data_IF_900365723526
#
_entry.id   IF_900365723526
#
_cell.length_a   1.000
_cell.length_b   1.000
_cell.length_c   1.000
_cell.angle_alpha   90.00
_cell.angle_beta   90.00
_cell.angle_gamma   90.00
#
_symmetry.space_group_name_H-M   'P 1'
#
loop_
_entity.id
_entity.type
_entity.pdbx_description
1 polymer ?
#
# COMPACT_ATOMS: atom_id res chain seq x y z
N UNK A 1 7.03 48.62 63.95
CA UNK A 1 7.79 48.65 62.49
C UNK A 1 8.06 47.13 62.92
N UNK A 2 8.00 46.41 61.09
CA UNK A 2 9.18 44.84 61.05
C UNK A 2 7.83 43.94 61.50
N UNK A 3 7.41 43.21 60.69
CA UNK A 3 6.44 42.00 60.81
C UNK A 3 7.58 41.25 60.59
N UNK A 4 7.95 39.96 61.37
CA UNK A 4 9.10 38.91 60.92
C UNK A 4 8.03 38.11 60.64
N UNK A 5 8.50 37.91 59.08
CA UNK A 5 7.53 36.45 58.39
C UNK A 5 8.69 35.71 58.65
N UNK A 6 8.25 34.75 59.44
CA UNK A 6 8.27 33.17 59.20
C UNK A 6 8.85 32.26 58.31
N UNK A 7 9.82 31.45 57.72
CA UNK A 7 9.79 30.66 57.08
C UNK A 7 9.15 29.14 57.42
N UNK A 8 8.13 29.11 56.35
CA UNK A 8 7.71 27.70 56.74
C UNK A 8 8.56 26.41 55.82
N UNK A 9 9.05 26.09 56.62
CA UNK A 9 9.96 25.15 56.18
C UNK A 9 9.38 23.72 56.38
N UNK A 10 8.54 23.23 55.21
CA UNK A 10 7.73 21.82 55.60
C UNK A 10 8.44 20.47 54.29
N UNK A 11 9.52 19.73 55.81
CA UNK A 11 9.76 18.46 55.44
C UNK A 11 9.92 17.14 54.43
N UNK A 12 9.94 18.15 52.87
CA UNK A 12 10.07 17.34 51.70
C UNK A 12 10.91 18.41 51.05
N UNK A 13 12.18 18.27 50.95
CA UNK A 13 13.21 19.03 50.09
C UNK A 13 13.00 19.70 48.93
N UNK A 14 11.75 19.85 48.29
CA UNK A 14 11.45 20.65 46.78
C UNK A 14 11.32 21.57 46.87
N UNK A 15 12.01 22.47 46.57
CA UNK A 15 11.87 24.16 46.18
C UNK A 15 10.55 24.56 45.86
N UNK A 16 10.07 25.68 46.18
CA UNK A 16 8.90 26.35 45.09
C UNK A 16 8.63 26.09 43.93
N UNK A 17 10.11 26.29 43.13
CA UNK A 17 10.40 26.15 41.63
C UNK A 17 9.67 24.30 41.59
N UNK A 18 10.34 23.55 42.13
CA UNK A 18 10.11 22.23 41.94
C UNK A 18 8.52 21.99 41.69
N UNK A 19 7.57 22.73 42.83
CA UNK A 19 6.43 22.14 42.04
C UNK A 19 6.26 22.84 41.21
N UNK A 20 6.40 24.01 40.85
CA UNK A 20 5.78 24.58 39.01
C UNK A 20 6.18 23.68 37.99
N UNK A 21 7.70 23.31 38.17
CA UNK A 21 7.79 22.50 37.00
C UNK A 21 6.92 20.91 37.21
N UNK A 22 6.60 20.23 38.52
CA UNK A 22 5.81 19.01 38.65
C UNK A 22 4.39 19.81 38.27
N UNK A 23 3.61 20.88 38.27
CA UNK A 23 2.87 21.64 37.69
C UNK A 23 2.64 21.53 36.29
N UNK A 24 3.64 22.12 35.60
CA UNK A 24 4.11 22.13 34.09
C UNK A 24 4.07 20.31 33.58
N UNK A 25 5.02 19.65 34.06
CA UNK A 25 4.62 18.25 33.37
C UNK A 25 3.17 17.80 33.60
N UNK A 26 2.97 18.14 34.36
CA UNK A 26 1.34 17.76 35.20
C UNK A 26 0.22 17.77 33.82
N UNK A 27 0.52 19.31 33.57
CA UNK A 27 -0.18 19.96 32.36
C UNK A 27 -0.13 19.64 30.93
N UNK A 28 1.18 19.12 30.48
CA UNK A 28 1.47 18.77 29.36
C UNK A 28 1.16 17.08 29.16
N UNK A 29 1.35 16.25 30.31
CA UNK A 29 0.41 14.80 30.33
C UNK A 29 -0.89 15.06 30.17
N UNK A 30 -1.59 16.57 31.15
CA UNK A 30 -3.31 16.58 30.94
C UNK A 30 -3.57 16.48 29.48
N UNK A 31 -2.41 17.64 28.82
CA UNK A 31 -2.77 17.95 27.43
C UNK A 31 -2.67 16.44 26.40
N UNK A 32 -2.09 15.42 26.28
CA UNK A 32 -1.13 14.51 25.76
C UNK A 32 -2.97 13.52 26.17
N UNK A 33 -3.31 13.53 27.54
CA UNK A 33 -4.17 12.49 27.33
C UNK A 33 -5.67 12.79 27.03
N UNK A 34 -6.07 14.08 27.06
CA UNK A 34 -6.88 15.31 26.08
C UNK A 34 -6.85 14.88 25.31
N UNK A 35 -5.76 15.03 24.04
CA UNK A 35 -6.04 14.95 22.77
C UNK A 35 -6.08 13.57 22.40
N UNK A 36 -5.23 12.46 23.48
CA UNK A 36 -5.77 11.54 22.82
C UNK A 36 -7.46 10.76 23.07
N UNK A 37 -7.83 11.12 24.34
CA UNK A 37 -9.41 10.77 24.25
C UNK A 37 -10.02 11.76 23.19
N UNK A 38 -9.63 12.76 23.14
CA UNK A 38 -10.55 13.30 22.10
C UNK A 38 -10.48 12.82 20.46
N UNK A 39 -9.09 12.39 20.11
CA UNK A 39 -9.25 12.05 18.90
C UNK A 39 -9.61 10.07 18.85
N UNK A 40 -9.85 9.52 20.58
CA UNK A 40 -10.50 7.92 20.66
C UNK A 40 -12.31 8.34 20.74
N UNK A 41 -12.51 9.55 20.34
CA UNK A 41 -13.69 9.68 20.55
C UNK A 41 -14.44 10.41 18.92
N UNK A 42 -13.75 10.45 18.14
CA UNK A 42 -13.96 10.76 16.46
C UNK A 42 -13.73 9.47 15.91
N UNK A 43 -12.90 9.06 16.65
CA UNK A 43 -12.96 7.17 15.96
C UNK A 43 -14.50 6.25 16.63
N UNK A 44 -14.59 6.46 17.54
CA UNK A 44 -16.27 6.00 17.92
C UNK A 44 -17.42 6.65 17.24
N UNK A 45 -17.35 7.47 17.02
CA UNK A 45 -18.84 8.95 16.12
C UNK A 45 -18.89 7.98 15.23
N UNK A 46 -17.57 7.55 14.42
CA UNK A 46 -17.65 7.32 12.97
C UNK A 46 -18.42 6.11 13.10
N UNK A 47 -17.90 4.91 14.30
CA UNK A 47 -18.55 3.97 14.34
C UNK A 47 -20.32 4.18 14.78
N UNK A 48 -20.72 4.66 15.12
CA UNK A 48 -21.95 4.90 15.56
C UNK A 48 -22.75 5.55 13.91
N UNK A 49 -22.00 6.12 13.37
CA UNK A 49 -22.96 6.35 11.97
C UNK A 49 -23.00 5.17 10.92
N UNK A 50 -22.09 4.00 11.32
CA UNK A 50 -21.84 3.17 10.56
C UNK A 50 -23.20 1.91 10.57
N UNK A 51 -24.02 2.15 11.68
CA UNK A 51 -25.04 1.39 12.37
C UNK A 51 -26.51 1.78 11.06
N UNK A 52 -26.45 2.75 10.56
CA UNK A 52 -27.59 2.84 9.77
C UNK A 52 -27.70 3.03 8.87
N UNK A 53 -26.63 3.27 7.75
CA UNK A 53 -26.35 2.92 6.69
C UNK A 53 -26.74 1.71 6.08
N UNK A 54 -26.46 0.38 6.79
CA UNK A 54 -26.08 -0.68 6.14
C UNK A 54 -27.14 -1.38 5.24
N UNK A 55 -28.65 -1.49 6.17
CA UNK A 55 -29.94 -1.78 5.84
C UNK A 55 -30.27 -1.26 4.29
N UNK A 56 -30.23 -0.23 4.38
CA UNK A 56 -30.61 0.67 3.19
C UNK A 56 -29.87 0.15 1.42
N UNK A 57 -29.05 -0.80 1.69
CA UNK A 57 -28.06 -1.36 0.81
C UNK A 57 -28.23 -2.25 0.25
N UNK A 58 -28.60 -3.51 0.67
CA UNK A 58 -29.19 -4.56 0.28
C UNK A 58 -30.59 -4.70 0.05
N UNK A 59 -31.56 -3.78 -0.04
CA UNK A 59 -32.96 -3.57 -0.40
C UNK A 59 -32.96 -2.97 -1.67
N UNK A 60 -32.22 -2.39 -2.13
CA UNK A 60 -31.76 -1.80 -3.64
C UNK A 60 -31.31 -2.87 -4.54
N UNK A 61 -30.59 -4.23 -4.07
CA UNK A 61 -30.28 -5.11 -4.99
C UNK A 61 -30.89 -6.22 -5.52
N UNK A 62 -32.32 -5.65 -4.51
CA UNK A 62 -32.86 -7.36 -4.84
C UNK A 62 -34.40 -7.12 -5.76
N UNK A 63 -34.12 -6.04 -6.38
CA UNK A 63 -35.29 -5.58 -7.42
C UNK A 63 -34.46 -5.50 -8.82
N UNK A 64 -33.44 -5.78 -9.31
CA UNK A 64 -32.93 -5.58 -10.85
C UNK A 64 -32.72 -7.37 -11.32
N UNK A 65 -33.59 -8.35 -10.95
CA UNK A 65 -33.05 -9.80 -11.31
C UNK A 65 -34.58 -10.42 -11.53
N UNK A 66 -35.31 -9.80 -11.95
CA UNK A 66 -36.37 -10.01 -12.65
C UNK A 66 -37.19 -9.29 -14.08
N UNK A 67 -36.66 -9.72 -15.18
CA UNK A 67 -37.21 -10.04 -16.39
C UNK A 67 -36.68 -11.04 -17.27
N UNK A 68 -37.78 -11.37 -18.31
CA UNK A 68 -37.09 -13.09 -18.74
C UNK A 68 -37.03 -12.71 -20.39
N UNK A 69 -36.62 -13.49 -21.47
CA UNK A 69 -36.64 -13.67 -22.58
C UNK A 69 -35.80 -13.63 -23.94
N UNK A 70 -35.60 -13.90 -24.96
CA UNK A 70 -36.03 -15.41 -25.38
C UNK A 70 -35.05 -15.72 -26.81
N UNK A 71 -34.76 -16.60 -26.72
CA UNK A 71 -34.58 -17.02 -28.54
C UNK A 71 -33.21 -17.76 -28.56
N UNK A 72 -33.23 -18.91 -28.94
CA UNK A 72 -32.47 -19.82 -29.87
C UNK A 72 -32.87 -20.13 -31.48
N UNK A 73 -31.87 -20.63 -32.21
CA UNK A 73 -31.45 -21.78 -32.71
C UNK A 73 -30.55 -22.06 -32.96
N UNK A 74 -29.29 -23.36 -32.12
CA UNK A 74 -28.61 -24.08 -33.17
C UNK A 74 -27.99 -23.79 -34.23
N UNK A 75 -26.39 -24.03 -33.95
CA UNK A 75 -25.12 -24.84 -34.72
C UNK A 75 -24.23 -26.08 -33.61
N UNK A 76 -24.48 -26.98 -34.21
CA UNK A 76 -23.56 -28.28 -33.44
C UNK A 76 -22.63 -27.86 -34.22
N UNK A 77 -20.88 -27.57 -33.38
CA UNK A 77 -19.60 -27.75 -33.80
C UNK A 77 -19.01 -27.98 -32.54
N UNK A 78 -18.12 -29.04 -32.38
CA UNK A 78 -17.21 -29.62 -31.52
C UNK A 78 -16.40 -29.30 -30.60
N UNK A 79 -16.97 -30.02 -29.57
CA UNK A 79 -15.49 -29.16 -28.37
C UNK A 79 -14.56 -28.94 -28.57
N UNK A 80 -13.98 -28.08 -28.27
CA UNK A 80 -12.35 -28.02 -28.67
C UNK A 80 -11.59 -28.76 -27.31
N UNK A 81 -11.00 -29.45 -27.61
CA UNK A 81 -9.82 -30.23 -26.34
C UNK A 81 -9.51 -29.52 -25.17
N UNK A 82 -9.81 -29.57 -24.15
CA UNK A 82 -9.41 -28.99 -23.16
C UNK A 82 -7.60 -28.24 -23.22
N UNK A 83 -7.72 -27.10 -23.02
CA UNK A 83 -6.61 -26.25 -23.51
C UNK A 83 -5.86 -26.94 -22.33
N UNK A 84 -4.06 -27.87 -22.88
CA UNK A 84 -3.57 -27.66 -21.67
C UNK A 84 -2.95 -26.85 -20.86
N UNK A 85 -2.62 -26.74 -19.33
CA UNK A 85 -2.75 -25.74 -18.66
C UNK A 85 -1.80 -25.18 -19.06
N UNK A 86 -0.83 -25.71 -19.85
CA UNK A 86 0.71 -24.66 -20.32
C UNK A 86 -0.03 -23.99 -21.66
N UNK A 87 -0.78 -23.62 -21.91
CA UNK A 87 -1.35 -22.80 -23.10
C UNK A 87 -2.34 -21.87 -22.43
N UNK A 88 -2.55 -21.84 -21.21
CA UNK A 88 -3.25 -20.76 -20.62
C UNK A 88 -2.25 -20.32 -19.42
N UNK A 89 -1.47 -21.24 -19.44
CA UNK A 89 0.13 -20.49 -18.67
C UNK A 89 0.82 -19.49 -19.96
N UNK A 90 0.74 -20.09 -21.08
CA UNK A 90 1.31 -19.17 -22.34
C UNK A 90 0.36 -17.48 -22.28
N UNK A 91 -0.59 -18.07 -22.38
CA UNK A 91 -1.73 -17.16 -22.76
C UNK A 91 -1.57 -16.05 -21.51
N UNK A 92 -1.54 -16.20 -20.01
CA UNK A 92 -0.91 -15.47 -19.06
C UNK A 92 0.26 -14.94 -19.00
N UNK A 93 0.96 -15.23 -19.41
CA UNK A 93 2.63 -15.08 -19.29
C UNK A 93 3.14 -14.03 -20.82
N UNK A 94 2.11 -14.47 -22.14
CA UNK A 94 2.65 -13.07 -22.85
C UNK A 94 1.59 -12.32 -22.61
N UNK A 95 0.47 -11.96 -22.64
CA UNK A 95 -0.37 -10.76 -21.55
C UNK A 95 0.50 -10.46 -20.63
N UNK A 96 1.22 -10.75 -20.06
CA UNK A 96 2.31 -10.37 -18.82
C UNK A 96 3.35 -9.59 -19.22
N UNK A 97 3.76 -9.95 -20.36
CA UNK A 97 5.17 -9.96 -21.05
C UNK A 97 4.72 -8.10 -22.31
N UNK A 98 3.19 -8.18 -22.31
CA UNK A 98 3.21 -7.14 -23.55
C UNK A 98 2.60 -6.18 -22.31
N UNK A 99 2.31 -6.11 -21.49
CA UNK A 99 1.85 -5.49 -20.16
C UNK A 99 2.98 -4.58 -19.40
N UNK A 100 4.21 -5.63 -19.21
CA UNK A 100 5.73 -4.93 -18.58
C UNK A 100 6.23 -4.25 -19.87
N UNK A 101 6.73 -4.10 -20.69
CA UNK A 101 7.32 -3.49 -21.66
C UNK A 101 6.02 -2.42 -22.69
N UNK A 102 5.10 -1.53 -22.20
CA UNK A 102 4.98 -0.87 -23.12
C UNK A 102 5.87 0.06 -23.66
N UNK A 103 5.97 -0.59 -25.27
CA UNK A 103 7.05 0.24 -25.93
C UNK A 103 6.64 1.56 -26.15
N UNK A 104 7.49 2.98 -25.56
CA UNK A 104 6.69 3.90 -25.58
C UNK A 104 6.69 4.78 -27.35
N UNK A 105 5.59 4.84 -27.59
CA UNK A 105 5.04 5.84 -28.79
C UNK A 105 5.51 7.20 -28.64
N UNK A 106 6.65 7.75 -29.02
CA UNK A 106 6.94 9.08 -28.94
C UNK A 106 6.41 10.12 -28.97
N UNK A 107 5.92 10.45 -27.73
CA UNK A 107 4.88 11.76 -27.59
C UNK A 107 5.81 12.88 -27.45
N UNK A 108 6.44 13.72 -28.70
CA UNK A 108 7.05 14.93 -28.56
C UNK A 108 6.15 15.61 -27.53
N UNK A 109 7.08 16.66 -27.40
CA UNK A 109 7.14 18.37 -26.51
C UNK A 109 7.33 18.74 -25.55
N UNK A 110 7.88 19.57 -24.93
CA UNK A 110 8.72 20.37 -25.89
C UNK A 110 9.74 21.92 -24.40
N UNK A 111 11.13 21.38 -24.29
CA UNK A 111 11.36 22.72 -23.66
C UNK A 111 13.34 22.30 -23.84
N UNK A 112 13.88 22.56 -24.90
CA UNK A 112 14.79 23.79 -25.26
C UNK A 112 16.11 23.52 -24.49
N UNK A 113 17.19 22.66 -25.42
CA UNK A 113 18.72 23.49 -25.19
C UNK A 113 19.58 22.37 -25.85
N UNK A 114 19.78 22.34 -26.84
CA UNK A 114 21.24 22.38 -27.72
C UNK A 114 21.54 20.93 -28.59
N UNK A 115 21.82 20.87 -29.94
CA UNK A 115 21.96 19.28 -30.54
C UNK A 115 23.64 19.35 -29.78
N UNK A 116 23.71 17.45 -29.30
CA UNK A 116 24.92 17.08 -29.40
C UNK A 116 24.67 16.49 -30.50
N UNK A 117 26.27 16.97 -30.76
CA UNK A 117 26.92 16.17 -32.52
C UNK A 117 27.31 15.14 -32.05
N UNK A 118 27.31 14.13 -33.20
CA UNK A 118 27.01 12.46 -32.99
C UNK A 118 29.01 12.93 -33.00
N UNK A 119 29.16 11.40 -32.31
CA UNK A 119 30.66 11.16 -32.19
C UNK A 119 30.39 9.90 -31.35
N UNK A 120 30.75 9.13 -33.07
CA UNK A 120 31.72 7.77 -32.65
C UNK A 120 31.13 6.46 -31.52
N UNK A 121 30.35 5.70 -32.39
CA UNK A 121 30.20 4.26 -31.80
C UNK A 121 31.49 3.30 -31.24
N UNK A 122 31.19 3.27 -29.99
CA UNK A 122 32.20 2.33 -29.18
C UNK A 122 32.23 0.62 -29.85
N UNK A 123 33.02 0.37 -30.28
CA UNK A 123 33.30 -1.01 -30.70
C UNK A 123 32.80 -2.14 -29.99
N UNK A 124 32.61 -2.98 -30.13
CA UNK A 124 31.16 -3.76 -29.84
C UNK A 124 32.54 -5.03 -29.78
N UNK A 125 32.67 -5.08 -28.39
CA UNK A 125 33.40 -6.87 -27.56
C UNK A 125 32.33 -7.63 -28.27
N UNK A 126 32.52 -8.67 -29.06
CA UNK A 126 31.77 -9.44 -29.42
C UNK A 126 32.01 -10.96 -28.79
N UNK A 127 31.77 -11.23 -27.76
CA UNK A 127 31.86 -12.55 -26.77
C UNK A 127 30.80 -12.57 -26.02
N UNK A 128 29.69 -13.71 -26.61
CA UNK A 128 28.53 -13.71 -26.03
C UNK A 128 28.28 -15.00 -26.82
N UNK A 129 28.86 -16.28 -26.82
CA UNK A 129 28.60 -17.85 -26.94
C UNK A 129 26.90 -17.75 -26.35
N UNK A 130 25.67 -17.44 -27.19
CA UNK A 130 24.28 -17.76 -27.15
C UNK A 130 24.37 -19.02 -26.33
N UNK A 131 23.80 -18.69 -25.42
CA UNK A 131 23.65 -19.46 -23.83
C UNK A 131 22.23 -20.34 -24.76
N UNK A 132 22.22 -21.29 -24.96
CA UNK A 132 20.29 -21.78 -25.15
C UNK A 132 19.68 -21.58 -23.60
N UNK A 133 18.79 -20.92 -23.68
CA UNK A 133 17.77 -20.57 -22.77
C UNK A 133 16.96 -21.66 -23.17
N UNK A 134 16.85 -22.49 -21.96
CA UNK A 134 16.17 -24.02 -22.04
C UNK A 134 14.78 -23.41 -21.74
N UNK A 135 14.22 -23.99 -22.70
CA UNK A 135 12.77 -24.35 -23.20
C UNK A 135 12.36 -24.65 -21.41
N UNK A 136 10.95 -24.30 -21.62
CA UNK A 136 10.04 -24.37 -20.26
C UNK A 136 9.41 -25.67 -20.13
N UNK A 137 9.78 -26.69 -21.14
CA UNK A 137 9.18 -27.79 -21.26
C UNK A 137 10.78 -28.68 -20.39
N UNK A 138 11.54 -28.08 -20.31
CA UNK A 138 12.94 -28.56 -19.73
C UNK A 138 12.48 -28.32 -18.43
N UNK A 139 11.91 -27.52 -17.89
CA UNK A 139 11.73 -27.30 -16.08
C UNK A 139 12.40 -28.67 -15.25
N UNK A 140 12.75 -28.65 -14.28
CA UNK A 140 12.34 -29.86 -13.19
C UNK A 140 11.04 -29.96 -12.69
N UNK A 141 10.66 -30.98 -12.52
CA UNK A 141 9.56 -31.43 -12.47
C UNK A 141 8.79 -30.55 -11.09
N UNK A 142 9.87 -30.64 -10.00
CA UNK A 142 9.50 -29.90 -8.17
C UNK A 142 9.22 -28.21 -8.38
N UNK A 143 9.95 -27.51 -9.64
CA UNK A 143 9.74 -26.28 -10.01
C UNK A 143 8.48 -25.76 -10.46
N UNK A 144 8.14 -27.05 -11.76
CA UNK A 144 6.73 -26.99 -12.07
C UNK A 144 5.82 -27.62 -11.32
N UNK A 145 5.68 -27.85 -10.13
CA UNK A 145 4.50 -28.03 -9.55
C UNK A 145 4.80 -27.18 -8.70
N UNK A 146 5.75 -26.58 -7.97
CA UNK A 146 6.15 -25.07 -6.98
C UNK A 146 5.41 -24.10 -7.75
N UNK A 147 5.61 -23.84 -9.39
CA UNK A 147 4.59 -22.76 -10.04
C UNK A 147 3.24 -22.68 -10.35
N UNK A 148 2.93 -23.92 -10.16
CA UNK A 148 1.20 -24.21 -10.47
C UNK A 148 0.71 -24.20 -8.96
N UNK A 149 1.36 -24.42 -8.08
CA UNK A 149 0.64 -23.76 -6.47
C UNK A 149 -0.30 -22.34 -6.61
N UNK A 150 -1.56 -22.39 -6.22
CA UNK A 150 -2.08 -21.44 -6.23
C UNK A 150 -1.51 -20.34 -5.07
N UNK A 151 -1.34 -18.97 -5.80
CA UNK A 151 -0.73 -17.92 -4.90
C UNK A 151 -2.05 -16.85 -5.36
N UNK A 152 -2.81 -16.18 -3.99
CA UNK A 152 -3.52 -14.94 -3.77
C UNK A 152 -2.67 -13.88 -4.11
N UNK A 153 -3.15 -13.29 -5.46
CA UNK A 153 -2.51 -11.87 -6.22
C UNK A 153 -2.76 -10.67 -5.23
N UNK A 154 -1.53 -10.03 -5.08
CA UNK A 154 -1.94 -8.68 -4.77
C UNK A 154 -3.24 -8.11 -4.81
N UNK A 155 -3.90 -7.77 -5.90
CA UNK A 155 -4.91 -6.73 -6.01
C UNK A 155 -5.69 -7.87 -5.51
N UNK A 156 -6.50 -9.03 -5.13
CA UNK A 156 -7.03 -9.63 -4.55
C UNK A 156 -7.29 -9.72 -2.88
N UNK A 157 -5.59 -9.57 -2.62
CA UNK A 157 -5.03 -9.64 -1.04
C UNK A 157 -5.30 -7.78 -1.31
N UNK A 158 -4.87 -6.75 -1.52
CA UNK A 158 -5.68 -5.76 -1.18
C UNK A 158 -7.15 -5.08 -0.89
N UNK A 159 -8.43 -5.94 -2.12
CA UNK A 159 -9.55 -6.02 -1.45
C UNK A 159 -10.05 -6.35 -0.83
N UNK A 160 -9.00 -7.83 0.13
CA UNK A 160 -9.51 -8.41 1.77
C UNK A 160 -9.26 -7.39 2.75
N UNK A 161 -8.20 -6.54 2.42
CA UNK A 161 -8.04 -5.67 3.34
C UNK A 161 -8.74 -4.24 3.07
N UNK A 162 -8.76 -3.97 2.19
CA UNK A 162 -10.02 -2.71 1.62
C UNK A 162 -11.18 -3.21 3.16
N UNK A 163 -12.23 -4.38 2.21
CA UNK A 163 -12.88 -4.93 3.14
C UNK A 163 -13.02 -5.25 4.47
N UNK A 164 -12.00 -5.41 4.79
CA UNK A 164 -11.52 -5.98 6.34
C UNK A 164 -11.73 -4.26 7.33
N UNK A 165 -10.84 -3.71 6.53
CA UNK A 165 -10.94 -2.13 7.23
C UNK A 165 -12.24 -1.25 7.33
N UNK A 166 -13.42 -1.83 6.75
CA UNK A 166 -14.82 -1.26 6.62
C UNK A 166 -14.66 0.68 5.85
N UNK A 167 -13.57 0.77 5.76
CA UNK A 167 -13.39 2.51 5.16
C UNK A 167 -13.56 2.40 3.76
N UNK A 168 -14.41 3.49 3.21
CA UNK A 168 -14.58 4.06 2.57
C UNK A 168 -13.22 3.97 0.90
N UNK A 169 -13.63 3.92 -0.29
CA UNK A 169 -12.24 3.93 -1.28
C UNK A 169 -11.86 5.68 -1.07
N UNK A 170 -12.94 6.68 -0.90
CA UNK A 170 -12.27 8.09 -0.64
C UNK A 170 -11.47 8.37 0.81
N UNK A 171 -11.77 7.48 1.78
CA UNK A 171 -11.03 7.76 3.11
C UNK A 171 -9.61 6.93 2.86
N UNK A 172 -9.62 5.40 2.19
CA UNK A 172 -8.17 5.07 2.04
C UNK A 172 -7.50 5.87 1.39
N UNK A 173 -7.82 6.00 0.13
CA UNK A 173 -6.46 6.81 -0.73
C UNK A 173 -6.25 8.06 -0.70
N UNK A 174 -6.82 9.00 0.13
CA UNK A 174 -6.46 10.29 1.03
C UNK A 174 -6.32 10.16 2.16
N UNK A 175 -6.17 9.14 3.25
CA UNK A 175 -4.96 9.01 4.43
C UNK A 175 -4.07 8.47 3.73
N UNK A 176 -3.84 7.58 2.54
CA UNK A 176 -2.46 7.47 1.81
C UNK A 176 -1.60 8.02 0.88
N UNK A 177 -2.30 9.49 1.15
CA UNK A 177 -2.04 10.42 0.40
C UNK A 177 -1.71 10.32 -1.57
N UNK A 178 -3.03 10.05 -2.06
CA UNK A 178 -2.79 9.33 -3.21
C UNK A 178 -4.04 10.09 -3.95
N UNK A 179 -3.82 10.04 -5.14
CA UNK A 179 -4.55 10.45 -6.21
C UNK A 179 -5.62 9.28 -6.73
N UNK A 180 -6.78 9.93 -6.27
CA UNK A 180 -7.77 8.78 -6.68
C UNK A 180 -7.75 8.19 -8.02
N UNK A 181 -7.35 8.60 -9.15
CA UNK A 181 -7.07 8.33 -10.30
C UNK A 181 -6.05 7.32 -10.31
N UNK A 182 -4.54 7.45 -9.35
CA UNK A 182 -4.10 6.19 -9.37
C UNK A 182 -4.19 5.55 -8.75
N UNK A 183 -5.57 5.18 -7.42
CA UNK A 183 -6.64 4.24 -6.73
C UNK A 183 -6.93 3.88 -7.48
N UNK A 184 -7.53 4.28 -8.33
CA UNK A 184 -8.59 3.52 -9.18
C UNK A 184 -7.51 2.50 -10.49
N UNK A 185 -6.96 2.91 -11.03
CA UNK A 185 -5.84 2.22 -11.71
C UNK A 185 -5.27 1.14 -10.93
N UNK A 186 -5.06 1.03 -9.88
CA UNK A 186 -4.43 0.07 -8.86
C UNK A 186 -5.45 -1.29 -8.66
N UNK A 187 -6.78 -0.76 -8.52
CA UNK A 187 -8.23 -1.23 -8.51
C UNK A 187 -8.92 -2.14 -9.71
N UNK A 188 -8.44 -1.00 -10.79
CA UNK A 188 -9.17 -1.67 -11.79
C UNK A 188 -8.53 -2.33 -13.08
N UNK A 189 -6.89 -2.05 -13.32
CA UNK A 189 -6.26 -2.65 -14.57
C UNK A 189 -5.52 -3.69 -14.11
N UNK A 190 -5.82 -4.50 -14.62
CA UNK A 190 -5.53 -5.94 -14.34
C UNK A 190 -4.00 -5.71 -14.65
N UNK A 191 -2.92 -6.70 -13.73
CA UNK A 191 -1.56 -6.64 -13.47
C UNK A 191 -1.31 -5.17 -13.54
N UNK A 192 -2.11 -4.19 -12.89
CA UNK A 192 -1.13 -3.17 -12.24
C UNK A 192 -0.04 -3.08 -11.62
N UNK A 193 1.16 -2.66 -11.38
CA UNK A 193 2.11 -3.07 -10.31
C UNK A 193 2.22 -1.41 -10.20
N UNK A 194 2.31 -1.35 -8.88
CA UNK A 194 2.02 -0.04 -7.84
C UNK A 194 3.46 0.12 -7.86
N UNK A 195 4.12 1.45 -7.74
CA UNK A 195 5.54 1.69 -7.17
C UNK A 195 5.15 0.87 -5.41
N UNK A 196 6.97 1.06 -5.46
CA UNK A 196 7.48 0.35 -3.87
C UNK A 196 6.46 1.68 -2.85
N UNK A 197 6.79 2.39 -2.97
CA UNK A 197 6.38 3.57 -1.90
C UNK A 197 4.64 3.57 -1.96
N UNK A 198 4.30 2.97 -3.07
CA UNK A 198 2.84 3.30 -2.82
C UNK A 198 2.10 2.31 -2.81
N UNK A 199 2.63 1.13 -2.74
CA UNK A 199 2.09 -0.18 -1.89
C UNK A 199 2.58 0.29 -0.19
N UNK A 200 3.75 1.01 0.06
CA UNK A 200 3.90 1.21 1.60
C UNK A 200 2.82 2.18 2.22
N UNK A 201 2.48 3.46 1.00
CA UNK A 201 1.25 3.97 1.76
C UNK A 201 0.28 3.30 1.92
N UNK A 202 -0.19 2.55 0.86
CA UNK A 202 -1.49 1.68 1.29
C UNK A 202 -1.12 0.95 2.30
N UNK A 203 -0.12 0.39 2.77
CA UNK A 203 -0.02 -0.71 4.04
C UNK A 203 -0.26 0.16 5.11
N UNK A 204 0.09 1.53 5.49
CA UNK A 204 0.42 2.75 5.92
C UNK A 204 -1.23 2.97 6.48
N UNK A 205 -2.40 3.13 5.44
CA UNK A 205 -3.35 3.88 5.20
C UNK A 205 -4.31 2.65 5.86
N UNK A 206 -4.11 1.48 5.08
CA UNK A 206 -5.00 0.35 5.74
C UNK A 206 -4.61 -0.41 7.15
N UNK A 207 -3.94 0.38 8.09
CA UNK A 207 -3.16 0.20 9.39
C UNK A 207 -2.94 -1.06 9.30
N UNK A 208 -2.21 -1.61 8.72
CA UNK A 208 -1.59 -3.19 8.43
C UNK A 208 -0.73 -3.20 9.91
N UNK A 209 -1.07 -4.36 10.67
CA UNK A 209 0.36 -4.64 11.44
C UNK A 209 1.70 -4.84 10.60
N UNK A 210 2.89 -4.76 11.41
CA UNK A 210 4.08 -5.11 10.76
C UNK A 210 4.40 -6.60 9.89
N UNK A 211 3.47 -7.85 10.70
CA UNK A 211 3.36 -9.32 9.30
C UNK A 211 2.45 -8.93 8.51
N UNK A 212 1.43 -8.15 8.58
CA UNK A 212 0.56 -8.31 7.16
C UNK A 212 1.11 -7.21 6.17
N UNK A 213 2.18 -6.22 6.49
CA UNK A 213 2.45 -5.45 5.97
C UNK A 213 3.57 -5.90 5.31
N UNK A 214 4.50 -7.28 5.89
CA UNK A 214 5.42 -7.80 5.41
C UNK A 214 4.82 -9.02 4.06
N UNK A 215 4.16 -9.84 4.16
CA UNK A 215 2.93 -10.30 3.48
C UNK A 215 2.63 -9.55 2.35
N UNK A 216 1.95 -7.77 2.35
CA UNK A 216 1.23 -7.54 1.93
C UNK A 216 2.39 -6.40 0.69
N UNK A 217 3.84 -6.15 1.04
CA UNK A 217 4.54 -6.18 0.25
C UNK A 217 4.79 -6.91 -0.81
N UNK A 218 5.14 -8.69 -0.29
CA UNK A 218 5.80 -9.26 -0.52
C UNK A 218 4.84 -10.37 -1.95
N UNK A 219 3.55 -10.14 -1.71
CA UNK A 219 2.33 -9.96 -2.59
C UNK A 219 2.88 -9.50 -3.68
N UNK A 220 2.78 -7.80 -3.69
CA UNK A 220 3.28 -7.12 -4.66
C UNK A 220 4.64 -6.89 -5.44
N UNK A 221 5.32 -8.18 -4.83
CA UNK A 221 6.77 -8.18 -5.71
C UNK A 221 8.18 -7.57 -4.24
N UNK A 222 7.58 -7.09 -3.58
CA UNK A 222 8.33 -6.08 -2.83
C UNK A 222 9.12 -6.50 -1.31
N UNK A 223 9.96 -6.08 -0.56
CA UNK A 223 10.69 -6.82 0.82
C UNK A 223 10.92 -5.41 1.40
N UNK A 224 10.56 -5.70 2.80
CA UNK A 224 11.04 -4.41 3.83
C UNK A 224 12.83 -5.05 3.90
N UNK A 225 13.65 -4.49 3.72
CA UNK A 225 15.35 -4.59 3.55
C UNK A 225 15.62 -3.75 4.91
N UNK A 226 16.46 -4.39 5.70
CA UNK A 226 17.03 -3.74 7.05
C UNK A 226 18.21 -3.20 6.43
N UNK A 227 18.91 -3.16 4.95
CA UNK A 227 19.81 -2.38 4.88
C UNK A 227 19.29 -1.10 4.38
N UNK A 228 17.90 -0.70 4.27
CA UNK A 228 17.59 0.17 3.75
C UNK A 228 17.11 1.26 4.97
N UNK A 229 17.45 2.60 5.20
CA UNK A 229 17.38 3.13 6.17
C UNK A 229 15.86 3.94 6.51
N UNK A 230 15.16 3.80 5.24
CA UNK A 230 13.76 4.39 5.05
C UNK A 230 13.08 2.82 5.23
N UNK A 231 13.42 1.65 5.15
CA UNK A 231 12.62 0.92 5.79
C UNK A 231 12.77 0.57 7.00
N UNK A 232 13.79 0.59 7.98
CA UNK A 232 14.01 0.75 9.06
C UNK A 232 12.85 1.79 9.71
N UNK A 233 12.96 3.24 9.24
CA UNK A 233 11.92 3.79 9.50
C UNK A 233 10.36 3.31 9.74
N UNK A 234 10.59 3.26 8.33
CA UNK A 234 8.71 2.52 7.85
C UNK A 234 8.26 1.37 9.05
N UNK A 235 9.14 0.36 9.05
CA UNK A 235 9.40 -0.64 10.11
C UNK A 235 9.03 -0.32 11.62
N UNK A 236 9.96 0.77 12.02
CA UNK A 236 10.27 1.25 13.46
C UNK A 236 8.36 1.81 13.82
N UNK A 237 7.78 2.40 12.33
CA UNK A 237 6.67 2.94 13.36
C UNK A 237 5.28 2.37 12.75
N UNK A 238 5.31 1.41 11.50
CA UNK A 238 4.04 0.52 11.88
C UNK A 238 4.42 -0.41 13.07
N UNK A 239 5.66 -1.14 13.86
CA UNK A 239 5.59 -2.03 14.85
C UNK A 239 4.96 -1.03 16.48
N UNK A 240 5.07 0.40 16.10
CA UNK A 240 4.20 0.74 16.67
C UNK A 240 3.03 1.33 17.32
N UNK A 241 2.67 0.98 16.28
CA UNK A 241 0.80 1.10 15.65
C UNK A 241 0.51 2.84 15.22
N UNK A 242 1.39 3.24 15.04
CA UNK A 242 1.80 4.77 13.74
C UNK A 242 1.59 4.45 12.79
N UNK A 243 0.40 4.97 11.95
CA UNK A 243 0.43 4.71 10.44
C UNK A 243 -0.05 5.98 9.89
N UNK A 244 0.33 6.97 10.22
CA UNK A 244 -0.13 8.11 9.32
C UNK A 244 1.40 8.83 8.71
N UNK A 245 0.62 8.53 7.61
CA UNK A 245 1.73 8.76 6.21
C UNK A 245 2.20 10.01 6.42
N UNK A 246 2.02 11.05 6.57
CA UNK A 246 2.46 12.33 6.96
C UNK A 246 3.42 12.51 7.48
N UNK A 247 3.34 11.69 9.17
CA UNK A 247 4.32 11.58 9.92
C UNK A 247 5.82 10.68 9.78
N UNK A 248 5.09 9.59 9.06
CA UNK A 248 6.48 9.05 8.63
C UNK A 248 7.31 9.35 6.99
N UNK A 249 6.10 9.96 6.48
CA UNK A 249 6.93 10.76 5.31
C UNK A 249 7.70 12.22 5.69
N UNK A 250 7.51 12.55 6.87
CA UNK A 250 8.07 14.16 7.82
C UNK A 250 9.46 13.18 7.98
N UNK A 251 9.58 12.53 8.83
CA UNK A 251 10.93 11.33 9.42
C UNK A 251 12.08 10.97 8.23
N UNK A 252 10.87 10.57 6.81
CA UNK A 252 11.86 9.49 6.27
C UNK A 252 12.45 11.23 5.51
N UNK A 253 11.60 12.46 5.25
CA UNK A 253 12.31 13.64 4.79
C UNK A 253 13.92 13.66 5.50
N UNK A 254 13.73 13.76 6.94
CA UNK A 254 14.92 14.43 7.96
C UNK A 254 16.05 13.05 7.40
N UNK A 255 16.35 12.34 7.00
CA UNK A 255 17.12 11.48 6.57
C UNK A 255 17.31 11.37 5.05
N UNK A 256 16.58 12.21 4.20
CA UNK A 256 16.99 12.18 3.19
C UNK A 256 16.44 11.22 1.94
N UNK A 257 15.12 10.69 2.37
CA UNK A 257 14.38 9.54 1.89
C UNK A 257 12.88 9.91 1.78
N UNK A 258 12.20 9.39 0.86
CA UNK A 258 10.48 9.67 0.54
C UNK A 258 10.21 8.50 0.41
N UNK A 259 8.90 8.16 0.38
CA UNK A 259 8.33 6.65 -0.22
C UNK A 259 7.81 6.94 -1.76
#
# INVERSE_FOLDING_TARGET
MLIEEKEIFLELGLSWWGCLILLGVLAVIIGMVCCYRHWKRKVQKQKALRGKNGSDLSDLMCEAEQKPGKGSPSSVMEAPAPDSPMNSLRKRFSHFMDVVMPWEEDDAEANNSKPRKATESPKLIMVAERRKVPSYRDLPPELAEELLKPREDFRSLLFRYLNRSGRTNPEIYRAAGMDRKLFSAICTKPHYQPSRGTVIRLALALELTLPEAMEFMERAGYAFSAARPGDLVVTYYISRGIYDVMIIEDALYEIGEHL
#
